data_IF_660497631002
#
_entry.id   IF_660497631002
#
_cell.length_a   1.000
_cell.length_b   1.000
_cell.length_c   1.000
_cell.angle_alpha   90.00
_cell.angle_beta   90.00
_cell.angle_gamma   90.00
#
_symmetry.space_group_name_H-M   'P 1'
#
loop_
_entity.id
_entity.type
_entity.pdbx_description
1 polymer ?
#
# COMPACT_ATOMS: atom_id res chain seq x y z
N UNK A 1 -20.71 -8.92 2.30
CA UNK A 1 -19.90 -7.16 2.68
C UNK A 1 -19.79 -7.27 4.51
N UNK A 2 -18.41 -6.56 4.73
CA UNK A 2 -17.95 -6.91 6.32
C UNK A 2 -16.56 -8.11 6.58
N UNK A 3 -15.74 -8.42 5.46
CA UNK A 3 -14.19 -9.14 5.45
C UNK A 3 -13.24 -8.35 5.45
N UNK A 4 -13.32 -6.76 5.67
CA UNK A 4 -12.12 -5.97 5.92
C UNK A 4 -12.10 -6.11 7.56
N UNK A 5 -12.33 -6.10 8.35
CA UNK A 5 -12.45 -5.81 9.97
C UNK A 5 -12.09 -7.76 10.36
N UNK A 6 -11.62 -8.86 8.93
CA UNK A 6 -11.51 -9.88 9.65
C UNK A 6 -10.35 -10.20 10.02
N UNK A 7 -9.73 -10.30 11.64
CA UNK A 7 -8.30 -10.92 11.54
C UNK A 7 -7.48 -11.97 11.26
N UNK A 8 -8.80 -12.68 10.35
CA UNK A 8 -8.04 -14.10 9.79
C UNK A 8 -7.49 -13.23 8.43
N UNK A 9 -8.18 -12.58 7.73
CA UNK A 9 -8.05 -11.66 6.66
C UNK A 9 -6.73 -10.76 6.70
N UNK A 10 -6.51 -10.27 7.74
CA UNK A 10 -4.91 -9.58 7.83
C UNK A 10 -4.43 -10.59 7.93
N UNK A 11 -4.30 -11.44 8.75
CA UNK A 11 -2.99 -12.68 9.40
C UNK A 11 -2.58 -13.19 8.02
N UNK A 12 -3.91 -13.63 7.34
CA UNK A 12 -3.36 -13.92 5.78
C UNK A 12 -2.84 -13.12 4.85
N UNK A 13 -2.85 -11.42 5.16
CA UNK A 13 -2.28 -10.98 4.40
C UNK A 13 -0.52 -10.30 4.43
N UNK A 14 -0.75 -10.30 6.11
CA UNK A 14 0.77 -10.26 6.80
C UNK A 14 1.83 -11.29 6.32
N UNK A 15 1.29 -12.71 6.16
CA UNK A 15 2.06 -14.07 5.40
C UNK A 15 2.36 -13.94 4.62
N UNK A 16 1.39 -13.34 3.40
CA UNK A 16 1.52 -13.26 2.02
C UNK A 16 2.67 -12.34 1.38
N UNK A 17 2.78 -11.07 2.61
CA UNK A 17 3.43 -10.14 2.73
C UNK A 17 4.99 -10.57 2.66
N UNK A 18 5.12 -11.76 3.78
CA UNK A 18 7.03 -12.05 4.37
C UNK A 18 7.02 -13.21 3.05
N UNK A 19 5.86 -14.24 2.49
CA UNK A 19 6.30 -14.57 1.25
C UNK A 19 6.91 -14.05 0.02
N UNK A 20 6.51 -12.51 -0.15
CA UNK A 20 6.86 -12.69 -1.00
C UNK A 20 8.03 -11.33 -1.19
N UNK A 21 8.70 -10.77 0.32
CA UNK A 21 9.56 -10.19 0.51
C UNK A 21 10.94 -11.42 0.46
N UNK A 22 10.14 -12.38 0.84
CA UNK A 22 11.47 -13.83 1.22
C UNK A 22 11.55 -14.47 -0.54
N UNK A 23 10.37 -14.60 -1.54
CA UNK A 23 10.89 -15.41 -2.75
C UNK A 23 11.82 -14.79 -3.45
N UNK A 24 13.01 -15.38 -3.81
CA UNK A 24 13.56 -15.08 -4.74
C UNK A 24 13.79 -14.73 -6.25
N UNK A 25 12.02 -14.95 -6.91
CA UNK A 25 11.66 -14.62 -8.02
C UNK A 25 11.14 -13.30 -7.93
N UNK A 26 10.61 -12.08 -7.51
CA UNK A 26 10.30 -11.00 -6.83
C UNK A 26 11.69 -10.30 -7.11
N UNK A 27 11.83 -9.53 -8.34
CA UNK A 27 12.85 -8.15 -8.29
C UNK A 27 12.79 -7.63 -7.45
N UNK A 28 14.14 -7.08 -7.07
CA UNK A 28 14.56 -6.57 -5.64
C UNK A 28 13.67 -4.69 -5.71
N UNK A 29 13.78 -3.93 -7.10
CA UNK A 29 12.60 -3.45 -7.27
C UNK A 29 11.11 -3.06 -6.60
N UNK A 30 10.49 -4.20 -6.80
CA UNK A 30 9.29 -4.96 -6.85
C UNK A 30 9.27 -4.70 -5.45
N UNK A 31 9.84 -5.69 -4.46
CA UNK A 31 10.15 -5.63 -3.09
C UNK A 31 10.42 -4.04 -2.58
N UNK A 32 11.60 -3.42 -2.94
CA UNK A 32 11.58 -1.44 -2.68
C UNK A 32 10.14 -1.10 -2.88
N UNK A 33 9.54 -1.10 -3.39
CA UNK A 33 8.10 -0.41 -3.89
C UNK A 33 6.99 -0.59 -2.81
N UNK A 34 7.32 -1.67 -1.86
CA UNK A 34 6.86 -1.82 -0.46
C UNK A 34 7.68 -1.06 0.34
N UNK A 35 9.18 -1.79 0.85
CA UNK A 35 9.60 -1.83 1.73
C UNK A 35 9.69 0.27 2.00
N UNK A 36 9.85 0.48 0.57
CA UNK A 36 10.02 1.90 0.96
C UNK A 36 9.51 3.00 1.71
N UNK A 37 7.84 3.27 1.23
CA UNK A 37 7.11 3.61 2.03
C UNK A 37 6.54 3.40 3.23
N UNK A 38 6.95 1.49 3.37
CA UNK A 38 6.82 1.15 4.58
C UNK A 38 7.87 2.13 5.77
N UNK A 39 8.93 1.90 5.00
CA UNK A 39 10.00 2.63 6.11
C UNK A 39 9.89 4.09 6.05
N UNK A 40 9.47 4.80 5.10
CA UNK A 40 9.30 6.13 5.13
C UNK A 40 8.56 6.69 6.30
N UNK A 41 7.21 6.07 6.28
CA UNK A 41 5.91 5.72 6.98
C UNK A 41 6.53 5.80 8.17
N UNK A 42 7.60 5.06 8.46
CA UNK A 42 8.23 3.97 9.96
C UNK A 42 9.01 5.76 10.93
N UNK A 43 10.04 5.72 9.93
CA UNK A 43 10.73 7.35 10.34
C UNK A 43 10.20 8.98 9.88
N UNK A 44 9.10 9.32 8.82
CA UNK A 44 8.22 9.93 9.29
C UNK A 44 7.81 10.74 10.12
N UNK A 45 7.38 9.88 11.48
CA UNK A 45 6.76 10.16 12.58
C UNK A 45 7.54 10.25 13.40
N UNK A 46 8.86 10.13 13.37
CA UNK A 46 9.91 10.58 14.59
C UNK A 46 10.49 11.58 14.01
N UNK A 47 10.43 12.17 12.61
CA UNK A 47 11.24 13.52 12.44
C UNK A 47 9.94 14.68 12.10
N UNK A 48 8.45 14.40 12.45
CA UNK A 48 7.57 15.40 11.92
C UNK A 48 6.72 15.41 13.92
N UNK A 49 6.71 15.09 15.01
CA UNK A 49 5.99 15.52 15.81
C UNK A 49 4.99 16.44 15.33
N UNK A 50 3.54 16.35 15.32
CA UNK A 50 2.28 17.19 15.36
C UNK A 50 2.39 17.68 13.62
N UNK A 51 1.59 16.86 12.90
CA UNK A 51 0.93 17.39 11.57
C UNK A 51 -0.48 17.29 11.90
N UNK A 52 -1.21 17.90 12.17
CA UNK A 52 -2.38 17.65 11.97
C UNK A 52 -3.28 18.05 11.03
N UNK A 53 -2.66 17.49 9.79
CA UNK A 53 -3.09 17.95 8.10
C UNK A 53 -4.23 16.74 7.55
N UNK A 54 -4.91 16.83 8.07
CA UNK A 54 -6.35 16.28 7.24
C UNK A 54 -6.01 14.67 6.83
N UNK A 55 -5.61 13.27 7.41
CA UNK A 55 -5.05 12.64 6.45
C UNK A 55 -6.40 12.11 5.90
N UNK A 56 -7.44 11.96 5.78
CA UNK A 56 -8.59 11.18 5.37
C UNK A 56 -8.77 11.74 3.78
N UNK A 57 -9.13 13.00 3.86
CA UNK A 57 -9.01 13.82 2.62
C UNK A 57 -8.10 13.80 1.46
N UNK A 58 -6.82 13.74 1.65
CA UNK A 58 -6.17 13.43 0.81
C UNK A 58 -5.74 12.52 0.66
N UNK A 59 -5.55 11.40 1.05
CA UNK A 59 -5.18 9.87 0.48
C UNK A 59 -6.82 9.56 0.02
N UNK A 60 -8.48 9.97 0.16
CA UNK A 60 -9.40 9.86 -0.72
C UNK A 60 -8.92 10.51 -2.16
N UNK A 61 -8.64 11.76 -1.96
CA UNK A 61 -8.23 12.20 -3.33
C UNK A 61 -6.95 11.41 -4.27
N UNK A 62 -6.19 11.40 -3.70
CA UNK A 62 -4.82 10.69 -4.24
C UNK A 62 -5.37 9.23 -4.68
N UNK A 63 -5.95 8.82 -3.89
CA UNK A 63 -6.38 6.69 -4.17
C UNK A 63 -7.62 7.01 -5.22
N UNK A 64 -8.39 8.41 -5.36
CA UNK A 64 -9.46 8.41 -6.39
C UNK A 64 -8.91 9.08 -7.79
N UNK A 65 -7.78 9.49 -7.93
CA UNK A 65 -7.20 10.20 -8.69
C UNK A 65 -6.12 8.87 -9.45
N UNK A 66 -5.25 7.70 -8.72
CA UNK A 66 -4.70 6.78 -8.84
C UNK A 66 -5.24 5.91 -9.68
N UNK A 67 -6.56 5.43 -9.19
CA UNK A 67 -7.27 4.67 -9.86
C UNK A 67 -7.78 4.52 -10.94
N UNK A 68 -8.33 6.15 -11.17
CA UNK A 68 -8.88 6.87 -12.79
C UNK A 68 -7.79 6.94 -13.95
N UNK A 69 -6.20 7.04 -13.11
CA UNK A 69 -5.43 7.23 -13.93
C UNK A 69 -4.86 5.80 -14.21
N UNK A 70 -5.13 4.55 -13.49
CA UNK A 70 -4.55 3.42 -13.79
C UNK A 70 -5.34 2.82 -14.67
N UNK A 71 -6.60 2.29 -14.52
CA UNK A 71 -7.95 2.27 -15.18
C UNK A 71 -7.84 2.90 -16.92
N UNK A 72 -7.35 4.19 -16.90
CA UNK A 72 -6.79 4.82 -18.22
C UNK A 72 -5.89 4.24 -18.91
N UNK A 73 -4.99 3.39 -18.39
CA UNK A 73 -3.76 3.67 -18.64
C UNK A 73 -3.47 1.82 -19.00
N UNK A 74 -4.34 1.27 -17.81
CA UNK A 74 -4.54 -0.54 -18.26
C UNK A 74 -5.44 -0.73 -18.66
N UNK A 75 -6.82 -0.26 -19.15
CA UNK A 75 -7.88 -0.60 -19.57
C UNK A 75 -8.30 -2.29 -20.37
N UNK A 76 -7.14 -2.06 -21.31
CA UNK A 76 -6.86 -3.83 -21.90
C UNK A 76 -6.51 -4.27 -21.06
N UNK A 77 -5.86 -4.35 -20.10
CA UNK A 77 -5.74 -5.93 -19.64
C UNK A 77 -6.06 -6.11 -18.05
N UNK A 78 -7.30 -5.29 -17.37
CA UNK A 78 -7.45 -5.80 -16.45
C UNK A 78 -9.10 -5.45 -16.76
N UNK A 79 -8.87 -6.73 -17.36
CA UNK A 79 -10.74 -7.29 -17.69
C UNK A 79 -10.50 -8.61 -16.52
#
# INVERSE_FOLDING_TARGET
MRKLLSLRHWRAVFVRIFRLLGAKEVRLVDKLLYVVPVLLYWVLPDVMPFMPIDDIAVTMIAAEWYTRYMERKYSEHLK
#
